data_IF_404680691726
#
_entry.id   IF_404680691726
#
_cell.length_a   1.000
_cell.length_b   1.000
_cell.length_c   1.000
_cell.angle_alpha   90.00
_cell.angle_beta   90.00
_cell.angle_gamma   90.00
#
_symmetry.space_group_name_H-M   'P 1'
#
loop_
_entity.id
_entity.type
_entity.pdbx_description
1 polymer ?
#
# COMPACT_ATOMS: atom_id res chain seq x y z
N UNK A 1 -5.93 6.60 -14.56
CA UNK A 1 -6.40 5.37 -13.51
C UNK A 1 -6.24 5.73 -12.02
N UNK A 2 -7.42 5.79 -11.33
CA UNK A 2 -6.62 5.49 -10.28
C UNK A 2 -5.86 4.58 -9.45
N UNK A 3 -5.44 5.21 -8.00
CA UNK A 3 -5.05 4.04 -7.39
C UNK A 3 -5.24 2.73 -7.31
N UNK A 4 -6.44 3.04 -6.88
CA UNK A 4 -7.38 1.65 -6.42
C UNK A 4 -7.13 0.81 -7.31
N UNK A 5 -7.79 1.31 -8.52
CA UNK A 5 -8.33 0.94 -9.67
C UNK A 5 -6.70 -0.11 -10.19
N UNK A 6 -5.26 0.50 -9.97
CA UNK A 6 -4.18 0.01 -10.22
C UNK A 6 -3.97 -1.32 -9.58
N UNK A 7 -4.15 -0.96 -8.50
CA UNK A 7 -4.43 -1.79 -7.34
C UNK A 7 -5.18 -3.61 -7.45
N UNK A 8 -6.87 -3.16 -8.21
CA UNK A 8 -7.89 -3.75 -8.02
C UNK A 8 -6.74 -4.65 -9.66
N UNK A 9 -6.73 -4.23 -10.54
CA UNK A 9 -6.18 -4.35 -11.41
C UNK A 9 -4.91 -5.28 -11.65
N UNK A 10 -4.14 -5.06 -10.67
CA UNK A 10 -2.88 -6.04 -9.76
C UNK A 10 -3.19 -7.05 -9.71
N UNK A 11 -3.80 -7.09 -8.56
CA UNK A 11 -4.02 -8.04 -7.51
C UNK A 11 -5.00 -8.87 -7.71
N UNK A 12 -6.31 -8.14 -8.12
CA UNK A 12 -7.31 -8.87 -8.24
C UNK A 12 -8.32 -7.90 -7.06
N UNK A 13 -7.57 -7.66 -6.30
CA UNK A 13 -8.62 -7.23 -4.80
C UNK A 13 -8.74 -5.35 -5.13
N UNK A 14 -9.69 -5.19 -4.72
CA UNK A 14 -10.67 -3.72 -4.22
C UNK A 14 -10.12 -3.49 -2.98
N UNK A 15 -9.14 -2.49 -2.94
CA UNK A 15 -8.65 -1.41 -1.50
C UNK A 15 -10.22 -1.61 -0.35
N UNK A 16 -11.35 -1.43 -1.12
CA UNK A 16 -12.43 -0.87 -0.58
C UNK A 16 -13.10 -2.22 1.00
N UNK A 17 -12.24 -3.19 0.62
CA UNK A 17 -12.30 -4.46 1.81
C UNK A 17 -12.21 -4.61 2.93
N UNK A 18 -11.02 -3.15 2.83
CA UNK A 18 -10.46 -2.40 4.02
C UNK A 18 -11.55 -2.31 5.42
N UNK A 19 -11.33 -2.52 6.34
CA UNK A 19 -12.38 -2.15 7.14
C UNK A 19 -11.55 -1.16 8.21
N UNK A 20 -10.98 0.01 8.07
CA UNK A 20 -9.83 0.69 8.73
C UNK A 20 -9.81 0.38 10.36
N UNK A 21 -9.64 -0.85 10.42
CA UNK A 21 -9.46 -1.04 11.74
C UNK A 21 -7.99 -1.00 12.54
N UNK A 22 -6.93 -0.91 11.21
CA UNK A 22 -5.61 -0.92 11.77
C UNK A 22 -4.83 -2.06 12.65
N UNK A 23 -5.08 -3.27 12.07
CA UNK A 23 -4.95 -4.63 12.83
C UNK A 23 -3.58 -4.45 12.26
N UNK A 24 -3.01 -4.16 10.83
CA UNK A 24 -1.84 -4.41 10.10
C UNK A 24 -0.49 -3.14 10.16
N UNK A 25 -0.99 -2.17 11.31
CA UNK A 25 -0.54 -1.51 11.63
C UNK A 25 1.21 -2.00 12.61
N UNK A 26 2.21 -2.07 11.81
CA UNK A 26 3.46 -3.11 12.44
C UNK A 26 4.04 -1.79 13.45
N UNK A 27 5.03 -2.10 13.95
CA UNK A 27 5.70 -1.49 15.04
C UNK A 27 7.02 -1.18 14.74
N UNK A 28 7.52 -1.31 13.27
CA UNK A 28 8.74 -0.71 12.42
C UNK A 28 8.12 0.97 12.01
N UNK A 29 8.94 1.39 13.12
CA UNK A 29 8.25 3.14 13.08
C UNK A 29 9.59 3.83 12.12
N UNK A 30 10.82 3.12 12.50
CA UNK A 30 11.89 3.68 11.66
C UNK A 30 11.86 3.63 10.43
N UNK A 31 11.50 2.87 9.83
CA UNK A 31 11.41 2.95 8.01
C UNK A 31 10.25 3.27 7.74
N UNK A 32 9.19 3.52 8.47
CA UNK A 32 7.71 4.22 8.20
C UNK A 32 8.16 5.69 8.38
N UNK A 33 6.76 6.64 6.88
CA UNK A 33 6.88 7.82 7.47
C UNK A 33 5.34 7.78 7.96
N UNK A 34 4.94 6.90 7.13
CA UNK A 34 3.17 6.71 7.55
C UNK A 34 2.75 5.19 7.97
N UNK A 35 2.17 5.07 8.69
CA UNK A 35 1.03 3.89 9.09
C UNK A 35 0.97 2.93 7.63
N UNK A 36 0.64 1.50 7.65
CA UNK A 36 0.23 0.46 6.59
C UNK A 36 -1.32 1.09 6.24
N UNK A 37 -2.14 1.24 7.38
CA UNK A 37 -3.31 1.43 7.69
C UNK A 37 -3.69 3.48 7.03
N UNK A 38 -2.90 4.16 7.21
CA UNK A 38 -2.69 5.42 5.65
C UNK A 38 -2.40 5.26 4.91
N UNK A 39 -1.38 4.79 4.45
CA UNK A 39 -1.36 3.91 3.33
C UNK A 39 -2.56 3.99 2.42
N UNK A 40 -3.47 2.89 2.92
CA UNK A 40 -4.21 2.22 2.56
C UNK A 40 -5.15 3.53 2.25
N UNK A 41 -5.58 4.34 2.91
CA UNK A 41 -6.46 5.49 2.77
C UNK A 41 -5.66 6.61 1.99
N UNK A 42 -5.20 6.52 1.86
CA UNK A 42 -4.38 7.69 0.96
C UNK A 42 -4.70 6.96 -0.33
N UNK A 43 -4.86 5.49 -0.95
CA UNK A 43 -4.85 4.78 -1.94
C UNK A 43 -6.47 4.80 -2.09
N UNK A 44 -7.12 4.89 -1.33
CA UNK A 44 -8.49 4.77 -1.41
C UNK A 44 -9.09 6.88 -1.85
N UNK A 45 -8.21 7.64 -1.29
CA UNK A 45 -8.82 9.20 -1.40
C UNK A 45 -8.23 9.09 -2.93
N UNK A 46 -7.57 7.99 -3.55
CA UNK A 46 -7.04 8.17 -4.77
C UNK A 46 -5.36 9.55 -4.88
N UNK A 47 -4.97 9.29 -3.41
CA UNK A 47 -3.68 10.65 -2.91
C UNK A 47 -2.39 9.80 -3.16
N UNK A 48 -1.58 10.96 -4.58
CA UNK A 48 -0.57 10.29 -4.91
C UNK A 48 0.47 10.25 -4.23
N UNK A 49 0.63 11.08 -2.39
CA UNK A 49 1.02 10.64 -1.58
C UNK A 49 1.48 9.16 -1.51
N UNK A 50 0.52 8.36 -1.55
CA UNK A 50 0.98 6.76 -1.44
C UNK A 50 2.06 6.42 -2.34
N UNK A 51 2.30 7.09 -3.53
CA UNK A 51 3.39 6.33 -4.32
C UNK A 51 5.26 7.04 -4.12
N UNK A 52 5.04 8.04 -3.29
CA UNK A 52 6.15 8.65 -2.43
C UNK A 52 6.55 9.23 -1.20
N UNK A 53 6.01 8.23 -0.95
CA UNK A 53 6.13 7.93 0.97
C UNK A 53 7.10 6.89 1.08
N UNK A 54 8.28 6.75 1.65
CA UNK A 54 8.61 6.16 2.13
C UNK A 54 8.71 4.95 2.68
N UNK A 55 7.58 4.66 3.17
CA UNK A 55 7.23 3.19 3.81
C UNK A 55 6.61 2.42 2.23
N UNK A 56 6.42 3.09 1.15
CA UNK A 56 6.43 2.08 0.31
C UNK A 56 7.53 1.40 -0.06
N UNK A 57 8.54 2.47 0.31
CA UNK A 57 9.82 1.95 -0.39
C UNK A 57 10.84 1.08 0.44
N UNK A 58 10.42 0.96 1.45
CA UNK A 58 10.98 0.26 2.62
C UNK A 58 10.86 -1.45 2.51
N UNK A 59 11.95 -1.56 1.83
CA UNK A 59 11.87 -3.55 2.10
C UNK A 59 12.09 -3.97 3.27
N UNK A 60 12.20 -3.14 4.55
CA UNK A 60 11.63 -4.04 5.58
C UNK A 60 10.29 -4.38 5.89
N UNK A 61 9.73 -2.87 5.42
CA UNK A 61 8.51 -2.43 5.62
C UNK A 61 7.27 -3.64 4.94
N UNK A 62 7.80 -4.05 3.51
CA UNK A 62 7.34 -4.53 2.43
C UNK A 62 7.54 -6.33 3.14
N UNK A 63 8.28 -6.28 3.52
CA UNK A 63 7.97 -7.75 4.00
C UNK A 63 7.66 -8.00 5.31
N UNK A 64 7.78 -7.01 6.21
CA UNK A 64 6.29 -7.12 7.60
C UNK A 64 5.23 -6.79 6.89
N UNK A 65 4.96 -6.41 5.93
CA UNK A 65 3.11 -6.32 5.55
C UNK A 65 2.65 -7.85 4.73
N UNK A 66 3.70 -8.61 4.58
CA UNK A 66 3.12 -10.02 4.11
C UNK A 66 2.23 -10.29 5.34
N UNK A 67 1.19 -10.76 5.37
CA UNK A 67 0.46 -11.35 5.81
C UNK A 67 -0.50 -10.45 6.94
N UNK A 68 0.24 -8.96 7.29
CA UNK A 68 -0.55 -8.39 8.01
C UNK A 68 -1.38 -7.66 8.34
N UNK A 69 -2.46 -7.83 7.24
CA UNK A 69 -4.01 -7.09 7.05
C UNK A 69 -4.60 -8.85 7.96
N UNK A 70 -5.35 -8.92 8.86
CA UNK A 70 -6.21 -10.23 9.48
C UNK A 70 -7.66 -10.25 8.66
N UNK A 71 -8.16 -9.85 7.73
CA UNK A 71 -9.19 -9.51 6.85
C UNK A 71 -8.91 -10.10 5.56
N UNK A 72 -7.48 -10.38 5.30
CA UNK A 72 -7.81 -10.50 3.82
C UNK A 72 -7.01 -9.82 2.80
N UNK A 73 -6.51 -8.37 2.70
CA UNK A 73 -6.36 -7.85 1.85
C UNK A 73 -4.57 -8.37 1.40
N UNK A 74 -4.44 -7.94 0.54
CA UNK A 74 -2.66 -8.23 0.49
C UNK A 74 -2.33 -7.32 0.24
N UNK A 75 -1.75 -6.64 1.59
CA UNK A 75 -0.81 -5.37 1.37
C UNK A 75 0.59 -5.67 0.61
N UNK A 76 1.21 -6.72 0.72
CA UNK A 76 2.63 -6.84 0.19
C UNK A 76 2.42 -6.97 -1.99
N UNK A 77 1.19 -7.19 -2.01
CA UNK A 77 0.94 -7.18 -3.68
C UNK A 77 0.31 -5.81 -4.17
N UNK A 78 -0.36 -5.13 -3.03
CA UNK A 78 -0.82 -3.85 -2.99
C UNK A 78 0.65 -2.72 -3.49
N UNK A 79 1.11 -2.93 -2.40
CA UNK A 79 2.87 -2.16 -2.29
C UNK A 79 3.52 -2.47 -3.74
N UNK A 80 3.80 -4.02 -4.08
CA UNK A 80 4.62 -3.97 -5.02
C UNK A 80 3.41 -3.26 -6.46
N UNK A 81 2.23 -3.21 -7.01
CA UNK A 81 1.91 -2.59 -7.70
C UNK A 81 1.61 -1.34 -7.75
N UNK A 82 1.61 -0.70 -6.83
CA UNK A 82 1.84 0.78 -6.85
C UNK A 82 3.49 1.10 -6.69
N UNK A 83 4.28 0.24 -6.48
CA UNK A 83 5.88 0.62 -6.85
C UNK A 83 6.23 0.49 -8.54
N UNK A 84 5.55 -0.77 -8.93
CA UNK A 84 5.51 -0.38 -10.46
C UNK A 84 4.61 0.65 -11.07
N UNK A 85 3.71 0.92 -10.25
CA UNK A 85 2.95 2.04 -11.07
C UNK A 85 3.93 3.63 -10.65
N UNK A 86 4.47 4.10 -10.04
CA UNK A 86 5.38 4.67 -9.20
C UNK A 86 6.43 4.70 -10.63
N UNK A 87 7.42 3.30 -10.53
CA UNK A 87 8.43 3.68 -11.61
C UNK A 87 7.80 3.97 -12.92
N UNK A 88 6.73 3.30 -13.60
CA UNK A 88 5.77 3.58 -14.78
C UNK A 88 5.39 5.00 -14.73
N UNK A 89 5.53 5.91 -14.02
CA UNK A 89 5.01 7.24 -13.75
C UNK A 89 6.45 8.20 -13.83
N UNK A 90 7.60 7.69 -13.12
CA UNK A 90 9.16 8.08 -13.27
C UNK A 90 9.80 7.89 -15.07
N UNK A 91 9.21 6.58 -15.66
CA UNK A 91 9.92 6.46 -16.98
C UNK A 91 9.18 7.31 -17.87
N UNK A 92 8.26 7.86 -17.82
CA UNK A 92 7.64 8.28 -19.26
C UNK A 92 8.08 10.16 -19.00
#
# INVERSE_FOLDING_TARGET
MSLRSIVKSATGQDVHVCQSCNDCDIGSYADMDIPLSSLIQLVMLNDEEALQCRTLWSDSVMEAARGACKRGLDLYAMMIALREESLRRAGR
#
